data_IF_476048230228
#
_entry.id   IF_476048230228
#
_cell.length_a   1.000
_cell.length_b   1.000
_cell.length_c   1.000
_cell.angle_alpha   90.00
_cell.angle_beta   90.00
_cell.angle_gamma   90.00
#
_symmetry.space_group_name_H-M   'P 1'
#
loop_
_entity.id
_entity.type
_entity.pdbx_description
1 polymer ?
#
# COMPACT_ATOMS: atom_id res chain seq x y z
N UNK A 1 -15.81 -51.57 -44.73
CA UNK A 1 -15.16 -50.40 -45.04
C UNK A 1 -15.05 -49.41 -44.48
N UNK A 2 -16.52 -49.02 -44.71
CA UNK A 2 -17.39 -47.87 -44.09
C UNK A 2 -17.23 -47.26 -42.55
N UNK A 3 -17.70 -48.39 -41.99
CA UNK A 3 -17.42 -48.70 -40.46
C UNK A 3 -16.30 -47.63 -39.59
N UNK A 4 -14.97 -48.29 -40.39
CA UNK A 4 -13.58 -47.31 -39.77
C UNK A 4 -13.49 -46.62 -40.19
N UNK A 5 -14.53 -45.54 -41.62
CA UNK A 5 -14.29 -43.98 -41.99
C UNK A 5 -15.40 -43.59 -41.17
N UNK A 6 -16.71 -43.50 -40.40
CA UNK A 6 -17.20 -43.07 -39.73
C UNK A 6 -16.47 -42.95 -38.13
N UNK A 7 -15.50 -44.05 -37.96
CA UNK A 7 -15.36 -43.80 -36.60
C UNK A 7 -13.55 -42.95 -36.33
N UNK A 8 -12.87 -42.87 -37.94
CA UNK A 8 -12.04 -41.83 -37.95
C UNK A 8 -12.73 -40.41 -37.66
N UNK A 9 -14.04 -40.32 -38.51
CA UNK A 9 -14.53 -38.94 -38.05
C UNK A 9 -14.83 -38.39 -36.87
N UNK A 10 -15.38 -39.67 -36.45
CA UNK A 10 -15.98 -39.08 -34.86
C UNK A 10 -14.44 -38.75 -34.10
N UNK A 11 -13.69 -39.12 -34.05
CA UNK A 11 -12.11 -39.08 -33.93
C UNK A 11 -11.53 -38.05 -33.77
N UNK A 12 -12.28 -37.54 -35.49
CA UNK A 12 -11.41 -36.04 -35.46
C UNK A 12 -11.88 -34.87 -35.14
N UNK A 13 -13.34 -34.97 -34.85
CA UNK A 13 -14.40 -33.82 -34.73
C UNK A 13 -13.90 -33.87 -32.83
N UNK A 14 -13.54 -35.33 -32.17
CA UNK A 14 -13.44 -35.20 -30.90
C UNK A 14 -12.38 -34.30 -30.20
N UNK A 15 -11.31 -34.72 -30.99
CA UNK A 15 -10.03 -34.47 -30.94
C UNK A 15 -9.59 -32.76 -31.69
N UNK A 16 -10.60 -32.21 -32.42
CA UNK A 16 -10.69 -31.24 -32.79
C UNK A 16 -11.37 -29.91 -31.55
N UNK A 17 -12.77 -30.66 -30.82
CA UNK A 17 -13.21 -29.97 -30.16
C UNK A 17 -12.42 -29.74 -29.13
N UNK A 18 -11.69 -31.25 -28.74
CA UNK A 18 -10.79 -30.93 -27.28
C UNK A 18 -9.45 -30.32 -27.52
N UNK A 19 -9.22 -29.85 -28.64
CA UNK A 19 -8.04 -28.56 -29.25
C UNK A 19 -8.41 -27.50 -28.82
N UNK A 20 -9.86 -27.44 -29.69
CA UNK A 20 -10.30 -25.44 -29.19
C UNK A 20 -10.90 -25.33 -27.83
N UNK A 21 -11.13 -26.27 -27.29
CA UNK A 21 -11.47 -26.14 -25.37
C UNK A 21 -10.32 -25.98 -25.14
N UNK A 22 -8.75 -26.70 -25.35
CA UNK A 22 -8.08 -25.99 -24.34
C UNK A 22 -7.74 -25.05 -25.15
N UNK A 23 -7.51 -24.34 -26.01
CA UNK A 23 -6.64 -23.16 -26.68
C UNK A 23 -8.04 -22.28 -26.19
N UNK A 24 -9.11 -22.37 -26.04
CA UNK A 24 -10.07 -21.17 -25.19
C UNK A 24 -9.91 -21.34 -23.61
N UNK A 25 -9.72 -22.15 -22.99
CA UNK A 25 -9.32 -22.51 -21.94
C UNK A 25 -8.03 -21.58 -21.01
N UNK A 26 -6.96 -21.82 -22.26
CA UNK A 26 -5.24 -21.09 -22.27
C UNK A 26 -5.45 -19.56 -22.15
N UNK A 27 -6.16 -19.06 -23.25
CA UNK A 27 -6.69 -17.71 -23.64
C UNK A 27 -7.19 -17.03 -22.38
N UNK A 28 -8.26 -17.71 -21.98
CA UNK A 28 -9.61 -17.23 -20.37
C UNK A 28 -7.89 -17.33 -19.20
N UNK A 29 -7.42 -17.91 -19.40
CA UNK A 29 -6.14 -17.83 -18.26
C UNK A 29 -5.06 -16.59 -18.55
N UNK A 30 -5.05 -16.71 -19.87
CA UNK A 30 -3.76 -15.63 -19.86
C UNK A 30 -4.38 -14.22 -20.07
N UNK A 31 -6.45 -14.29 -20.50
CA UNK A 31 -6.93 -12.64 -19.94
C UNK A 31 -6.58 -12.40 -18.39
N UNK A 32 -7.28 -13.50 -18.11
CA UNK A 32 -6.95 -13.62 -16.34
C UNK A 32 -5.95 -13.14 -15.77
N UNK A 33 -4.40 -13.25 -15.91
CA UNK A 33 -3.63 -13.05 -15.90
C UNK A 33 -2.99 -11.56 -16.19
N UNK A 34 -3.21 -11.58 -17.44
CA UNK A 34 -2.83 -9.88 -17.36
C UNK A 34 -3.86 -8.66 -16.77
N UNK A 35 -5.52 -9.29 -16.65
CA UNK A 35 -6.16 -8.74 -16.07
C UNK A 35 -5.43 -8.60 -14.13
N UNK A 36 -5.12 -9.66 -13.55
CA UNK A 36 -4.44 -9.45 -12.45
C UNK A 36 -3.48 -8.71 -12.28
N UNK A 37 -2.14 -8.75 -13.44
CA UNK A 37 -1.37 -7.84 -13.54
C UNK A 37 -1.47 -6.28 -13.47
N UNK A 38 -2.78 -6.01 -14.45
CA UNK A 38 -3.31 -4.94 -13.99
C UNK A 38 -3.54 -4.47 -13.18
N UNK A 39 -4.26 -5.57 -12.36
CA UNK A 39 -4.55 -4.72 -11.26
C UNK A 39 -3.66 -4.22 -10.31
N UNK A 40 -2.51 -5.40 -10.22
CA UNK A 40 -1.26 -5.17 -8.98
C UNK A 40 -0.56 -3.85 -9.54
N UNK A 41 -0.17 -3.70 -10.71
CA UNK A 41 0.38 -2.66 -11.09
C UNK A 41 -0.33 -0.89 -10.83
N UNK A 42 -2.11 -1.29 -11.24
CA UNK A 42 -2.42 -0.33 -10.61
C UNK A 42 -2.76 0.46 -8.83
N UNK A 43 -2.56 -1.04 -8.26
CA UNK A 43 -2.41 -1.06 -6.92
C UNK A 43 -1.08 -0.44 -6.67
N UNK A 44 0.16 -0.76 -7.25
CA UNK A 44 1.54 0.37 -7.31
C UNK A 44 1.52 1.37 -7.27
N UNK A 45 0.97 2.06 -8.56
CA UNK A 45 0.85 3.44 -8.90
C UNK A 45 0.07 4.36 -8.15
N UNK A 46 -1.27 3.34 -6.77
CA UNK A 46 -1.88 3.93 -6.31
C UNK A 46 -1.29 4.68 -4.92
N UNK A 47 -0.07 3.67 -4.67
CA UNK A 47 0.68 3.74 -3.63
C UNK A 47 1.51 4.56 -3.54
N UNK A 48 2.40 4.71 -4.93
CA UNK A 48 2.91 5.99 -5.65
C UNK A 48 2.30 7.32 -5.64
N UNK A 49 1.29 7.34 -4.79
CA UNK A 49 1.01 8.94 -4.64
C UNK A 49 1.72 10.00 -5.51
N UNK A 50 1.34 10.46 -6.12
CA UNK A 50 2.32 11.44 -6.91
C UNK A 50 2.03 12.94 -6.55
N UNK A 51 0.90 12.88 -5.78
CA UNK A 51 0.90 14.13 -4.86
C UNK A 51 1.54 14.26 -3.52
N UNK A 52 2.11 12.79 -3.01
CA UNK A 52 2.56 12.63 -1.92
C UNK A 52 3.92 13.50 -2.43
N UNK A 53 4.82 13.20 -3.61
CA UNK A 53 6.08 13.06 -3.30
C UNK A 53 6.24 14.76 -4.19
N UNK A 54 5.34 15.50 -5.00
CA UNK A 54 4.91 16.54 -4.81
C UNK A 54 5.34 17.74 -3.51
N UNK A 55 4.30 17.06 -2.65
CA UNK A 55 4.64 17.86 -1.36
C UNK A 55 5.73 17.75 -0.06
N UNK A 56 6.55 16.49 -0.76
CA UNK A 56 7.31 16.35 0.13
C UNK A 56 8.76 17.57 -0.45
N UNK A 57 8.83 17.30 -1.94
CA UNK A 57 9.58 18.60 -2.89
C UNK A 57 9.11 19.87 -2.22
N UNK A 58 7.92 20.11 -2.17
CA UNK A 58 7.50 21.21 -1.91
C UNK A 58 8.01 21.83 -0.37
N UNK A 59 7.96 20.70 0.47
CA UNK A 59 8.21 21.03 2.05
C UNK A 59 10.25 20.79 2.36
N UNK A 60 10.48 20.02 1.10
CA UNK A 60 12.17 20.30 1.69
C UNK A 60 12.32 21.85 0.77
N UNK A 61 12.09 22.37 -0.72
CA UNK A 61 12.27 23.36 -0.80
C UNK A 61 11.98 24.93 0.07
N UNK A 62 10.76 24.80 1.11
CA UNK A 62 10.47 25.85 2.05
C UNK A 62 11.84 25.52 2.93
N UNK A 63 12.32 24.78 3.52
CA UNK A 63 12.90 24.16 4.46
C UNK A 63 14.53 24.96 4.09
N UNK A 64 14.60 24.73 2.43
CA UNK A 64 15.91 24.99 1.96
C UNK A 64 16.15 26.90 1.87
N UNK A 65 14.62 27.50 1.29
CA UNK A 65 14.61 28.37 1.62
C UNK A 65 15.48 28.98 3.12
N UNK A 66 14.73 28.84 4.11
CA UNK A 66 14.85 28.80 5.45
C UNK A 66 16.36 28.70 6.08
N UNK A 67 16.89 28.15 4.75
CA UNK A 67 18.06 27.50 5.22
C UNK A 67 18.19 26.68 6.68
N UNK A 68 17.04 25.55 6.84
CA UNK A 68 17.24 24.96 7.77
C UNK A 68 18.01 23.82 7.82
N UNK A 69 18.88 23.26 7.52
CA UNK A 69 19.63 22.65 6.33
C UNK A 69 19.74 21.31 7.62
N UNK A 70 19.32 21.27 8.76
CA UNK A 70 19.51 20.61 10.00
C UNK A 70 18.07 19.69 9.88
N UNK A 71 17.17 20.44 9.72
CA UNK A 71 15.34 19.72 9.86
C UNK A 71 15.46 19.25 8.30
N UNK A 72 15.67 19.61 7.07
CA UNK A 72 16.25 19.05 6.02
C UNK A 72 16.26 17.89 5.92
N UNK A 73 17.82 17.40 6.10
CA UNK A 73 18.41 16.34 6.87
C UNK A 73 17.35 15.15 7.47
N UNK A 74 16.97 15.72 8.53
CA UNK A 74 16.21 15.05 9.71
C UNK A 74 15.16 14.50 8.97
N UNK A 75 13.98 15.11 7.72
CA UNK A 75 13.04 15.02 7.08
C UNK A 75 13.41 13.91 6.01
N UNK A 76 14.52 14.07 5.31
CA UNK A 76 15.22 13.19 4.09
C UNK A 76 15.39 11.73 5.24
N UNK A 77 15.91 11.51 6.19
CA UNK A 77 16.20 10.35 6.86
C UNK A 77 14.94 9.81 7.30
N UNK A 78 13.84 10.40 7.75
CA UNK A 78 12.37 9.74 8.25
C UNK A 78 11.50 9.45 7.24
N UNK A 79 11.63 10.28 5.70
CA UNK A 79 11.49 9.93 4.26
C UNK A 79 11.94 8.79 4.00
N UNK A 80 12.99 8.25 4.19
CA UNK A 80 13.86 7.14 2.93
C UNK A 80 13.36 6.08 4.18
N UNK A 81 12.85 6.04 5.53
CA UNK A 81 12.24 5.12 6.03
C UNK A 81 11.24 4.55 5.69
N UNK A 82 10.19 5.62 5.89
CA UNK A 82 9.12 5.64 5.28
C UNK A 82 8.59 4.86 3.79
N UNK A 83 9.64 5.76 2.81
CA UNK A 83 9.72 5.04 1.22
C UNK A 83 10.01 3.81 1.41
N UNK A 84 10.77 3.08 2.51
CA UNK A 84 11.22 1.50 2.75
C UNK A 84 10.17 0.78 2.73
N UNK A 85 9.41 1.59 3.97
CA UNK A 85 8.44 0.22 4.56
C UNK A 85 7.18 0.48 3.15
N UNK A 86 6.92 1.60 2.33
CA UNK A 86 6.18 1.55 1.42
C UNK A 86 6.26 0.31 0.27
N UNK A 87 7.60 0.40 0.14
CA UNK A 87 8.33 -0.67 -1.31
C UNK A 87 8.44 -1.79 -1.05
N UNK A 88 8.36 -2.14 0.66
CA UNK A 88 8.24 -3.60 1.29
C UNK A 88 7.09 -4.22 0.50
N UNK A 89 7.06 -5.69 0.38
CA UNK A 89 6.56 -6.46 -0.64
C UNK A 89 5.04 -6.72 0.40
N UNK A 90 3.72 -6.21 -0.25
CA UNK A 90 3.02 -6.26 0.35
C UNK A 90 1.90 -7.12 0.58
N UNK A 91 2.66 -7.98 0.09
CA UNK A 91 1.85 -10.05 0.57
C UNK A 91 2.27 -10.87 1.74
N UNK A 92 3.18 -10.04 2.58
CA UNK A 92 2.93 -10.34 4.22
C UNK A 92 2.29 -9.54 5.16
N UNK A 93 1.40 -10.11 5.75
CA UNK A 93 1.03 -9.65 6.88
C UNK A 93 2.67 -8.74 8.12
N UNK A 94 2.09 -7.93 8.44
CA UNK A 94 2.78 -7.16 9.52
C UNK A 94 2.45 -7.05 10.75
N UNK A 95 3.05 -7.12 11.84
CA UNK A 95 2.65 -6.66 13.20
C UNK A 95 2.50 -5.38 13.53
N UNK A 96 1.29 -5.25 14.41
CA UNK A 96 0.95 -4.00 15.17
C UNK A 96 2.18 -3.08 15.42
N UNK A 97 2.57 -3.68 15.90
CA UNK A 97 4.17 -3.12 16.65
C UNK A 97 5.15 -2.56 15.21
N UNK A 98 5.26 -2.77 14.71
CA UNK A 98 5.58 -2.30 12.98
C UNK A 98 5.22 -1.41 12.62
N UNK A 99 3.66 -1.15 11.99
CA UNK A 99 2.76 -0.71 11.86
C UNK A 99 2.76 0.51 12.86
N UNK A 100 2.72 0.64 14.09
CA UNK A 100 2.90 1.47 14.80
C UNK A 100 4.02 2.66 15.05
N UNK A 101 4.95 1.69 14.47
CA UNK A 101 6.41 2.68 14.49
C UNK A 101 6.61 4.03 13.18
N UNK A 102 6.08 3.02 12.15
CA UNK A 102 5.59 3.47 10.82
C UNK A 102 4.86 4.87 11.08
N UNK A 103 3.79 4.55 11.68
CA UNK A 103 3.12 5.92 12.03
C UNK A 103 3.62 6.70 12.95
N UNK A 104 4.07 6.51 14.30
CA UNK A 104 5.36 6.91 14.85
C UNK A 104 6.36 7.97 14.12
N UNK A 105 6.96 7.27 12.68
CA UNK A 105 7.41 8.34 12.01
C UNK A 105 6.70 8.93 11.24
N UNK A 106 5.46 8.76 10.40
CA UNK A 106 5.00 9.18 9.71
C UNK A 106 4.50 10.37 10.43
N UNK A 107 3.84 10.35 11.73
CA UNK A 107 3.63 11.90 12.40
C UNK A 107 5.16 12.28 13.24
N UNK A 108 6.03 12.10 13.07
CA UNK A 108 7.33 12.79 12.98
C UNK A 108 7.93 13.62 12.16
N UNK A 109 7.66 13.19 10.92
CA UNK A 109 7.41 13.81 9.35
C UNK A 109 6.30 15.03 9.38
N UNK A 110 5.38 14.76 9.96
CA UNK A 110 4.21 16.12 9.71
C UNK A 110 4.69 16.99 10.87
N UNK A 111 5.04 16.63 11.86
CA UNK A 111 5.60 17.84 12.59
C UNK A 111 6.70 18.65 12.83
N UNK A 112 7.40 17.88 11.70
CA UNK A 112 8.91 18.88 11.25
C UNK A 112 8.08 19.68 9.92
N UNK A 113 7.11 19.15 9.17
CA UNK A 113 6.29 20.21 8.38
C UNK A 113 5.85 21.07 8.68
N UNK A 114 4.83 21.03 10.00
CA UNK A 114 3.78 22.02 10.75
C UNK A 114 4.38 21.70 12.29
N UNK A 115 5.05 22.52 12.60
CA UNK A 115 5.96 22.60 13.70
C UNK A 115 5.13 23.66 14.88
N UNK A 116 4.29 22.83 16.15
CA UNK A 116 3.86 23.16 17.02
C UNK A 116 2.26 22.72 17.00
N UNK A 117 1.86 22.37 15.62
CA UNK A 117 0.30 22.34 15.31
C UNK A 117 -0.28 20.37 15.11
N UNK A 118 0.60 19.66 15.61
CA UNK A 118 0.54 18.20 15.94
C UNK A 118 0.29 17.73 16.87
N UNK A 119 -0.08 17.31 17.89
CA UNK A 119 -0.21 16.78 19.01
C UNK A 119 -1.05 15.01 18.81
N UNK A 120 0.12 14.18 18.89
CA UNK A 120 -0.05 12.89 18.91
C UNK A 120 -0.32 12.25 19.64
N UNK A 121 -1.03 11.17 20.39
CA UNK A 121 -1.00 10.12 21.31
C UNK A 121 -0.91 8.55 20.67
N UNK A 122 -0.08 7.60 20.82
CA UNK A 122 0.19 6.68 20.24
C UNK A 122 0.17 5.56 21.62
N UNK A 123 -0.80 4.74 22.05
CA UNK A 123 -0.73 3.65 22.82
C UNK A 123 -1.18 2.40 22.09
N UNK A 124 -0.53 1.33 22.30
CA UNK A 124 -0.66 -0.03 22.34
C UNK A 124 -0.20 -0.83 24.06
N UNK A 125 -1.43 -1.84 23.95
CA UNK A 125 -1.19 -2.55 25.28
C UNK A 125 0.18 -4.15 24.81
N UNK A 126 0.69 -4.08 25.55
CA UNK A 126 1.78 -5.17 25.60
C UNK A 126 1.59 -6.15 24.32
N UNK A 127 0.44 -6.62 25.11
CA UNK A 127 -0.17 -7.96 23.69
C UNK A 127 -1.06 -7.91 22.65
N UNK A 128 -0.51 -6.63 21.79
CA UNK A 128 -1.49 -6.67 20.66
C UNK A 128 -0.14 -6.11 19.89
N UNK A 129 0.94 -5.76 20.69
CA UNK A 129 2.14 -5.42 19.84
C UNK A 129 2.42 -6.37 18.44
N UNK A 130 3.05 -7.71 19.30
CA UNK A 130 3.15 -9.00 18.06
C UNK A 130 1.65 -9.63 17.31
N UNK A 131 0.38 -8.94 17.42
CA UNK A 131 -0.76 -9.14 16.56
C UNK A 131 -0.40 -9.19 15.38
N UNK A 132 -0.58 -9.58 13.85
CA UNK A 132 -0.39 -10.15 12.69
C UNK A 132 -1.77 -9.22 12.17
N UNK A 133 -1.42 -8.17 11.34
CA UNK A 133 -2.36 -7.54 10.71
C UNK A 133 -2.44 -7.17 9.17
N UNK A 134 -3.09 -6.85 8.43
CA UNK A 134 -2.70 -6.39 6.87
C UNK A 134 -1.71 -5.07 6.80
N UNK A 135 -1.16 -5.73 6.36
CA UNK A 135 -0.01 -4.66 5.44
C UNK A 135 -0.29 -2.79 5.17
N UNK A 136 -0.32 -1.90 5.89
CA UNK A 136 -0.79 -0.67 5.53
C UNK A 136 -2.11 -0.29 6.51
N UNK A 137 -2.27 -0.98 7.10
CA UNK A 137 -3.80 -0.90 7.80
C UNK A 137 -3.76 0.33 8.68
N UNK A 138 -2.94 0.44 9.63
CA UNK A 138 -3.19 1.37 10.68
C UNK A 138 -2.64 2.80 10.09
N UNK A 139 -1.28 2.69 9.08
CA UNK A 139 -0.81 3.54 8.53
C UNK A 139 -1.59 4.88 7.56
N UNK A 140 -2.85 3.64 6.73
CA UNK A 140 -3.66 4.27 6.02
C UNK A 140 -4.34 5.28 6.68
N UNK A 141 -5.16 4.29 8.05
CA UNK A 141 -6.43 5.16 9.14
C UNK A 141 -5.66 6.30 9.08
N UNK A 142 -4.52 6.25 9.40
CA UNK A 142 -3.42 7.64 10.30
C UNK A 142 -3.55 8.75 9.09
N UNK A 143 -2.82 8.16 7.56
CA UNK A 143 -2.52 9.23 6.45
C UNK A 143 -4.04 10.07 6.49
N UNK A 144 -5.83 9.04 6.51
CA UNK A 144 -6.45 9.54 6.23
C UNK A 144 -7.08 10.78 7.39
N UNK A 145 -6.60 10.65 8.84
CA UNK A 145 -6.95 11.22 9.34
C UNK A 145 -6.01 12.43 9.51
N UNK A 146 -4.51 12.80 9.07
CA UNK A 146 -4.10 13.74 8.48
C UNK A 146 -4.58 14.50 7.62
N UNK A 147 -5.37 14.10 6.25
CA UNK A 147 -5.59 14.27 5.19
C UNK A 147 -6.98 14.76 5.01
N UNK A 148 -7.90 14.82 6.20
CA UNK A 148 -9.17 14.89 6.39
C UNK A 148 -9.69 15.82 7.80
N UNK A 149 -8.93 15.49 8.78
CA UNK A 149 -9.16 16.37 10.10
C UNK A 149 -8.31 17.77 10.22
N UNK A 150 -8.54 18.45 9.48
CA UNK A 150 -7.80 19.32 9.41
C UNK A 150 -9.29 20.65 10.81
N UNK A 151 -8.75 21.03 11.50
CA UNK A 151 -9.78 22.24 12.19
C UNK A 151 -9.15 23.27 11.57
N UNK A 152 -10.48 23.78 11.96
CA UNK A 152 -10.28 25.63 11.62
C UNK A 152 -9.15 26.50 11.74
N UNK A 153 -8.54 25.84 13.18
CA UNK A 153 -7.50 26.40 13.37
C UNK A 153 -6.19 25.91 12.88
N UNK A 154 -6.18 24.98 11.96
CA UNK A 154 -5.08 24.12 11.55
C UNK A 154 -4.02 23.32 12.83
N UNK A 155 -4.60 23.18 13.51
CA UNK A 155 -4.49 22.14 14.87
C UNK A 155 -4.67 20.65 14.81
N UNK A 156 -3.87 19.81 14.82
CA UNK A 156 -4.30 18.63 15.00
C UNK A 156 -4.11 17.79 16.18
N UNK A 157 -5.20 17.60 16.69
CA UNK A 157 -5.20 16.30 17.49
C UNK A 157 -5.12 14.94 17.26
N UNK A 158 -3.86 13.90 17.42
CA UNK A 158 -4.40 12.52 17.04
C UNK A 158 -4.06 11.72 18.03
N UNK A 159 -5.10 11.18 18.21
CA UNK A 159 -5.00 10.04 19.84
C UNK A 159 -5.57 8.47 18.79
N UNK A 160 -4.35 7.60 18.51
CA UNK A 160 -4.66 6.29 18.39
C UNK A 160 -4.28 5.06 19.82
N UNK A 161 -5.10 4.62 19.96
CA UNK A 161 -5.32 3.53 21.07
C UNK A 161 -5.43 2.19 20.51
N UNK A 162 -4.62 1.31 20.85
CA UNK A 162 -4.72 -0.05 20.13
C UNK A 162 -5.03 -1.27 21.18
N UNK A 163 -6.05 -2.14 21.65
CA UNK A 163 -6.32 -2.96 22.41
C UNK A 163 -6.86 -4.29 22.42
N UNK A 164 -6.92 -5.00 22.99
CA UNK A 164 -8.10 -6.03 22.97
C UNK A 164 -9.37 -6.02 23.54
N UNK A 165 -10.23 -5.65 22.68
CA UNK A 165 -11.46 -5.56 23.11
C UNK A 165 -11.88 -7.53 23.74
N UNK A 166 -12.62 -7.86 24.59
CA UNK A 166 -13.01 -8.32 25.12
C UNK A 166 -14.22 -9.38 24.44
#
# INVERSE_FOLDING_TARGET
PETGKREILVLEKAFNSALQTVVGLKIDQYEQKLVQQKKELKALRQHLQPHFYLNVLSVVKGMAYQKETDKILQYIDLLSIHIRYMLRNSELDTSIGEELNQVKNYVNMQKICFPNKITAFIQCEEKCVDVSIPYLLIETLVENAFKHGKSTDNFLMFNLNVYKSE
#
